data_IF_166224865487
#
_entry.id   IF_166224865487
#
_cell.length_a   1.000
_cell.length_b   1.000
_cell.length_c   1.000
_cell.angle_alpha   90.00
_cell.angle_beta   90.00
_cell.angle_gamma   90.00
#
_symmetry.space_group_name_H-M   'P 1'
#
loop_
_entity.id
_entity.type
_entity.pdbx_description
1 polymer ?
#
# COMPACT_ATOMS: atom_id res chain seq x y z
N UNK A 1 -6.53 13.62 3.31
CA UNK A 1 -6.00 13.50 4.32
C UNK A 1 -4.38 13.47 4.07
N UNK A 2 -3.42 13.95 5.08
CA UNK A 2 -2.19 13.63 4.38
C UNK A 2 -1.44 12.85 5.52
N UNK A 3 -0.37 12.16 5.12
CA UNK A 3 0.20 11.23 6.15
C UNK A 3 1.36 11.63 6.49
N UNK A 4 2.83 11.30 7.62
CA UNK A 4 3.73 11.79 7.70
C UNK A 4 4.16 12.91 8.10
N UNK A 5 3.22 14.08 8.58
CA UNK A 5 3.23 15.26 9.04
C UNK A 5 4.01 15.68 10.31
N UNK A 6 4.69 16.57 10.20
CA UNK A 6 5.72 16.71 11.38
C UNK A 6 4.92 16.20 12.84
N UNK A 7 5.58 15.36 13.87
CA UNK A 7 4.56 14.91 14.94
C UNK A 7 3.76 14.11 14.51
N UNK A 8 3.39 13.52 13.67
CA UNK A 8 2.34 12.68 13.43
C UNK A 8 3.20 10.84 13.17
N UNK A 9 2.51 9.71 14.58
CA UNK A 9 2.60 8.70 14.04
C UNK A 9 1.81 7.91 13.36
N UNK A 10 2.52 6.35 12.94
CA UNK A 10 1.60 5.86 12.40
C UNK A 10 0.29 4.96 13.40
N UNK A 11 0.03 5.09 14.62
CA UNK A 11 -1.26 5.40 15.13
C UNK A 11 -1.86 6.40 14.92
N UNK A 12 -1.47 7.63 15.14
CA UNK A 12 -2.03 8.95 15.01
C UNK A 12 -2.71 9.01 13.36
N UNK A 13 -2.10 8.68 12.91
CA UNK A 13 -2.69 8.77 11.18
C UNK A 13 -3.93 7.39 10.93
N UNK A 14 -3.49 6.23 11.43
CA UNK A 14 -5.01 5.27 11.21
C UNK A 14 -6.06 6.09 12.25
N UNK A 15 -6.16 6.57 13.01
CA UNK A 15 -7.12 7.26 14.33
C UNK A 15 -7.58 8.49 13.17
N UNK A 16 -7.12 9.05 12.88
CA UNK A 16 -7.70 10.22 11.50
C UNK A 16 -8.12 9.16 10.36
N UNK A 17 -7.75 8.50 9.89
CA UNK A 17 -8.54 7.63 9.03
C UNK A 17 -9.52 7.25 9.58
N UNK A 18 -9.51 6.59 10.52
CA UNK A 18 -11.08 5.90 11.10
C UNK A 18 -12.34 7.08 11.41
N UNK A 19 -11.30 8.45 12.00
CA UNK A 19 -12.52 9.66 11.81
C UNK A 19 -12.99 9.92 11.16
N UNK A 20 -12.51 10.04 9.70
CA UNK A 20 -12.77 10.52 8.49
C UNK A 20 -14.00 9.39 8.16
N UNK A 21 -13.94 7.91 8.09
CA UNK A 21 -14.56 7.33 8.42
C UNK A 21 -15.80 7.49 9.39
N UNK A 22 -16.00 7.46 10.25
CA UNK A 22 -17.07 8.14 11.23
C UNK A 22 -17.76 9.64 11.10
N UNK A 23 -17.51 10.30 10.44
CA UNK A 23 -17.88 11.87 9.59
C UNK A 23 -18.78 11.20 8.42
N UNK A 24 -18.64 10.11 8.02
CA UNK A 24 -19.28 9.70 7.14
C UNK A 24 -18.80 10.19 5.41
N UNK A 25 -17.14 10.22 5.40
CA UNK A 25 -16.74 10.51 4.11
C UNK A 25 -17.22 9.43 3.32
N UNK A 26 -17.29 9.40 1.73
CA UNK A 26 -17.72 8.89 0.60
C UNK A 26 -16.19 8.54 0.47
N UNK A 27 -15.37 9.78 0.30
CA UNK A 27 -14.51 9.55 -0.57
C UNK A 27 -13.42 10.57 0.09
N UNK A 28 -11.82 10.02 -0.19
CA UNK A 28 -10.85 10.61 0.17
C UNK A 28 -9.34 10.41 -0.91
N UNK A 29 -8.65 11.23 -0.48
CA UNK A 29 -7.18 11.25 -1.28
C UNK A 29 -6.00 11.50 -0.04
N UNK A 30 -5.47 10.46 -0.67
CA UNK A 30 -4.24 10.16 1.11
C UNK A 30 -2.66 10.66 -0.10
N UNK A 31 -2.19 11.28 0.74
CA UNK A 31 -0.58 12.20 0.31
C UNK A 31 -0.06 12.28 1.27
N UNK A 32 1.29 11.35 1.14
CA UNK A 32 2.12 11.26 1.75
C UNK A 32 3.30 12.64 1.73
N UNK A 33 3.38 13.15 2.65
CA UNK A 33 4.16 14.66 3.12
C UNK A 33 5.25 14.56 2.45
N UNK A 34 5.73 15.48 1.33
CA UNK A 34 7.17 15.70 0.83
C UNK A 34 7.38 16.75 1.10
N UNK A 35 8.76 17.27 1.28
CA UNK A 35 9.49 18.49 1.50
C UNK A 35 10.01 18.92 0.43
N UNK A 36 9.09 20.43 0.05
CA UNK A 36 9.89 20.99 -0.82
C UNK A 36 10.85 22.38 -0.74
N UNK A 37 11.55 22.88 -1.37
CA UNK A 37 12.33 23.92 -1.06
C UNK A 37 11.79 25.28 -0.54
N UNK A 38 12.26 25.84 0.09
CA UNK A 38 11.50 27.15 0.30
C UNK A 38 10.03 26.89 0.88
N UNK A 39 10.04 26.06 1.99
CA UNK A 39 9.01 25.81 2.67
C UNK A 39 9.42 26.04 3.88
N UNK A 40 8.39 26.18 5.03
CA UNK A 40 8.63 25.88 6.13
C UNK A 40 9.25 24.47 6.61
N UNK A 41 8.55 23.70 6.27
CA UNK A 41 9.12 21.64 6.52
C UNK A 41 10.43 21.79 5.72
N UNK A 42 10.73 22.45 4.62
CA UNK A 42 12.46 22.24 4.61
C UNK A 42 13.14 23.06 5.67
N UNK A 43 12.92 24.44 6.05
CA UNK A 43 13.68 24.67 7.18
C UNK A 43 13.83 23.80 8.30
N UNK A 44 12.41 22.98 8.84
CA UNK A 44 12.48 21.87 9.86
C UNK A 44 13.17 21.10 9.39
N UNK A 45 13.35 20.38 8.18
CA UNK A 45 14.39 18.93 7.97
C UNK A 45 15.86 20.14 7.89
N UNK A 46 15.98 21.04 7.38
CA UNK A 46 17.13 21.54 7.60
C UNK A 46 17.66 21.88 8.52
N UNK A 47 16.91 21.81 10.04
CA UNK A 47 16.90 21.70 11.62
C UNK A 47 17.10 20.60 12.20
N UNK A 48 16.80 19.74 11.46
CA UNK A 48 16.63 18.42 11.99
C UNK A 48 15.44 18.48 13.18
N UNK A 49 14.25 19.48 12.50
CA UNK A 49 13.18 19.19 13.54
C UNK A 49 12.10 18.08 12.88
N UNK A 50 12.63 17.69 11.74
CA UNK A 50 11.41 16.81 10.76
C UNK A 50 12.39 16.08 10.02
N UNK A 51 11.91 14.54 10.11
CA UNK A 51 12.60 13.29 9.76
C UNK A 51 11.35 12.66 8.75
N UNK A 52 11.63 13.31 7.12
CA UNK A 52 10.63 12.67 6.82
C UNK A 52 11.13 10.97 6.22
N UNK A 53 10.15 10.50 5.76
CA UNK A 53 9.54 8.85 6.00
C UNK A 53 10.56 9.01 4.62
N UNK A 54 10.93 7.63 4.55
CA UNK A 54 11.21 7.01 3.08
C UNK A 54 9.98 6.40 2.18
N UNK A 55 10.34 6.39 0.98
CA UNK A 55 9.44 5.46 0.22
C UNK A 55 8.69 4.45 0.66
N UNK A 56 9.29 3.37 1.10
CA UNK A 56 8.92 2.28 2.01
C UNK A 56 7.82 1.97 2.61
N UNK A 57 8.61 3.05 3.97
CA UNK A 57 7.79 2.72 4.99
C UNK A 57 6.72 3.92 5.00
N UNK A 58 6.81 5.39 3.99
CA UNK A 58 5.85 5.95 3.72
C UNK A 58 4.46 5.20 3.29
N UNK A 59 5.06 3.86 2.04
CA UNK A 59 4.24 3.11 1.29
C UNK A 59 3.08 1.94 2.57
N UNK A 60 4.20 1.88 3.55
CA UNK A 60 3.44 1.11 4.60
C UNK A 60 2.34 1.73 5.32
N UNK A 61 2.65 2.70 5.75
CA UNK A 61 2.12 3.36 6.81
C UNK A 61 0.45 4.22 5.42
N UNK A 62 0.72 3.70 4.34
CA UNK A 62 -0.46 4.45 3.50
C UNK A 62 -1.57 3.41 3.20
N UNK A 63 -0.67 2.36 3.04
CA UNK A 63 -1.39 0.77 3.46
C UNK A 63 -2.72 0.51 4.28
N UNK A 64 -2.17 1.06 5.80
CA UNK A 64 -2.19 0.91 6.82
C UNK A 64 -4.15 2.13 6.38
N UNK A 65 -3.66 3.01 6.22
CA UNK A 65 -5.14 4.46 5.74
C UNK A 65 -5.91 3.32 4.54
N UNK A 66 -4.69 3.01 3.26
CA UNK A 66 -5.99 2.34 2.68
C UNK A 66 -7.08 1.11 2.74
N UNK A 67 -6.30 0.34 3.98
CA UNK A 67 -6.87 -1.14 4.82
C UNK A 67 -8.32 -0.20 5.22
N UNK A 68 -8.05 0.81 6.62
CA UNK A 68 -9.18 1.42 7.16
C UNK A 68 -9.95 1.77 6.06
N UNK A 69 -9.86 2.89 4.95
CA UNK A 69 -10.68 3.04 4.37
C UNK A 69 -11.60 2.40 3.25
N UNK A 70 -11.00 0.60 3.00
CA UNK A 70 -11.69 -0.10 1.91
C UNK A 70 -12.49 -1.03 3.17
N UNK A 71 -12.37 -1.20 4.11
CA UNK A 71 -13.43 -1.86 5.08
C UNK A 71 -14.49 -1.01 5.56
N UNK A 72 -14.20 0.21 5.33
CA UNK A 72 -15.49 1.14 5.74
C UNK A 72 -15.78 1.78 4.68
N UNK A 73 -16.14 0.81 3.08
CA UNK A 73 -16.58 1.48 2.20
C UNK A 73 -15.71 3.02 1.49
N UNK A 74 -14.81 3.35 2.21
CA UNK A 74 -14.19 4.95 1.58
C UNK A 74 -13.77 4.97 0.49
N UNK A 75 -14.10 5.14 -0.94
CA UNK A 75 -13.47 5.49 -2.23
C UNK A 75 -11.85 5.78 -2.05
N UNK A 76 -11.12 5.57 -2.22
CA UNK A 76 -9.60 6.42 -2.20
C UNK A 76 -9.40 6.70 -3.60
N UNK A 77 -9.67 8.09 -4.12
CA UNK A 77 -9.78 8.72 -5.43
C UNK A 77 -8.20 8.93 -5.96
N UNK A 78 -7.33 8.83 -5.13
CA UNK A 78 -5.50 9.11 -5.42
C UNK A 78 -5.12 8.67 -3.91
N UNK A 79 -3.98 8.25 -4.48
CA UNK A 79 -2.79 7.80 -3.17
C UNK A 79 -1.25 8.83 -3.98
N UNK A 80 -0.48 9.64 -3.46
CA UNK A 80 0.27 10.40 -3.46
C UNK A 80 -0.03 11.55 -4.33
N UNK A 81 1.04 11.82 -4.89
CA UNK A 81 1.33 13.60 -5.84
C UNK A 81 0.97 13.21 -6.37
N UNK A 82 0.81 13.94 -7.81
CA UNK A 82 1.36 13.87 -9.73
C UNK A 82 2.46 13.61 -9.98
N UNK A 83 2.79 13.00 -10.83
CA UNK A 83 4.01 13.16 -11.78
C UNK A 83 4.22 14.65 -11.86
N UNK A 84 5.63 15.65 -11.64
CA UNK A 84 5.57 16.91 -12.14
C UNK A 84 6.87 17.54 -11.93
N UNK A 85 6.65 18.05 -12.87
CA UNK A 85 8.50 18.78 -12.71
C UNK A 85 8.10 19.22 -11.27
N UNK A 86 7.39 19.81 -10.51
CA UNK A 86 7.12 20.27 -9.06
C UNK A 86 7.67 18.58 -7.93
N UNK A 87 6.98 18.20 -8.70
CA UNK A 87 7.59 16.57 -7.45
C UNK A 87 9.61 16.32 -7.78
N UNK A 88 9.44 16.68 -8.91
CA UNK A 88 11.44 16.43 -9.07
C UNK A 88 11.89 17.41 -8.34
N UNK A 89 11.42 18.40 -7.80
CA UNK A 89 12.33 19.59 -6.90
C UNK A 89 12.03 18.69 -5.36
N UNK A 90 11.36 17.75 -5.28
CA UNK A 90 11.49 17.64 -3.69
C UNK A 90 13.06 17.36 -3.20
N UNK A 91 13.06 17.69 -1.97
CA UNK A 91 14.82 18.23 -1.25
C UNK A 91 14.34 16.18 -0.63
N UNK A 92 13.24 16.10 -0.46
CA UNK A 92 13.21 14.95 0.67
C UNK A 92 11.97 14.36 0.80
N UNK A 93 11.82 13.09 0.89
CA UNK A 93 10.51 12.42 1.91
C UNK A 93 10.15 11.99 0.44
N UNK A 94 9.06 11.27 0.53
CA UNK A 94 8.45 9.90 -0.28
C UNK A 94 8.06 10.56 -1.56
N UNK A 95 8.98 10.88 -2.05
CA UNK A 95 8.53 11.57 -3.66
C UNK A 95 8.44 10.71 -5.16
N UNK A 96 8.10 9.33 -4.64
CA UNK A 96 8.00 8.77 -5.28
C UNK A 96 6.43 8.58 -6.66
N UNK A 97 6.76 8.70 -7.77
CA UNK A 97 5.40 9.21 -8.69
C UNK A 97 4.77 7.78 -8.62
N UNK A 98 5.08 6.70 -7.99
CA UNK A 98 4.14 5.17 -8.18
C UNK A 98 3.79 4.91 -6.43
N UNK A 99 4.25 5.89 -5.62
CA UNK A 99 3.50 5.75 -4.13
C UNK A 99 2.46 4.57 -4.28
N UNK A 100 1.14 5.63 -4.97
CA UNK A 100 0.01 4.25 -4.84
C UNK A 100 -0.15 3.13 -5.48
N UNK A 101 1.21 2.66 -6.38
CA UNK A 101 0.99 1.39 -6.81
C UNK A 101 1.76 0.76 -5.41
N UNK A 102 2.78 1.28 -5.03
CA UNK A 102 3.64 0.69 -3.76
C UNK A 102 2.10 0.83 -2.38
N UNK A 103 1.73 1.43 -2.38
CA UNK A 103 1.02 1.45 -1.15
C UNK A 103 -0.17 -0.04 -1.11
N UNK A 104 -0.71 0.27 -2.62
CA UNK A 104 -1.93 -0.70 -3.03
C UNK A 104 -0.99 -2.48 -3.15
N UNK A 105 0.45 -2.04 -3.27
CA UNK A 105 0.95 -3.45 -3.59
C UNK A 105 1.09 -4.16 -1.87
N UNK A 106 1.24 -3.31 -0.81
CA UNK A 106 1.85 -3.53 0.65
C UNK A 106 0.36 -4.22 0.67
N UNK A 107 -1.19 -4.01 0.60
CA UNK A 107 -2.10 -4.13 0.87
C UNK A 107 -2.29 -5.25 0.26
N UNK A 108 -2.09 -6.11 -0.65
CA UNK A 108 -2.02 -7.26 -1.39
C UNK A 108 -1.28 -8.05 -0.66
N UNK A 109 -0.08 -7.58 -0.82
CA UNK A 109 1.00 -8.50 -0.02
C UNK A 109 0.75 -9.61 1.28
N UNK A 110 0.28 -8.46 2.27
CA UNK A 110 -0.51 -8.21 4.11
C UNK A 110 -2.02 -9.53 3.52
N UNK A 111 -2.68 -9.16 2.81
CA UNK A 111 -3.75 -9.62 2.36
C UNK A 111 -3.65 -11.15 1.91
N UNK A 112 -2.64 -11.31 1.01
CA UNK A 112 -2.36 -13.37 0.77
C UNK A 112 -1.22 -13.68 1.80
N UNK A 113 -0.62 -13.31 2.20
CA UNK A 113 0.02 -13.68 3.29
C UNK A 113 -0.62 -14.45 4.49
N UNK A 114 -1.87 -13.06 4.85
CA UNK A 114 -3.10 -13.61 5.43
C UNK A 114 -3.64 -14.70 5.28
N UNK A 115 -4.03 -14.92 4.26
CA UNK A 115 -5.05 -16.04 3.41
C UNK A 115 -4.60 -17.15 3.12
N UNK A 116 -3.08 -17.42 2.93
CA UNK A 116 -2.43 -18.12 2.80
C UNK A 116 -2.11 -19.07 4.35
N UNK A 117 -1.84 -18.00 5.33
CA UNK A 117 -1.60 -18.17 6.78
C UNK A 117 -2.94 -19.71 7.24
N UNK A 118 -3.84 -18.13 6.73
CA UNK A 118 -5.65 -18.81 7.59
C UNK A 118 -5.54 -20.71 6.70
N UNK A 119 -5.44 -20.89 5.54
CA UNK A 119 -5.01 -21.92 4.95
C UNK A 119 -4.26 -22.85 5.89
N UNK A 120 -3.25 -22.72 6.85
CA UNK A 120 -2.26 -23.89 7.14
C UNK A 120 -1.48 -24.31 6.33
N UNK A 121 -1.33 -24.34 5.20
CA UNK A 121 -1.02 -25.35 3.75
C UNK A 121 0.39 -24.05 3.65
N UNK A 122 1.48 -24.95 3.15
CA UNK A 122 3.05 -25.11 2.64
C UNK A 122 3.44 -26.07 1.41
N UNK A 123 3.85 -25.60 0.92
CA UNK A 123 4.01 -26.71 -0.66
C UNK A 123 3.19 -26.94 -1.95
N UNK A 124 3.05 -27.23 -2.41
CA UNK A 124 2.58 -26.97 -4.03
C UNK A 124 2.39 -26.45 -4.68
N UNK A 125 1.64 -26.19 -5.73
CA UNK A 125 1.39 -25.03 -6.63
C UNK A 125 0.38 -24.25 -6.43
N UNK A 126 0.50 -22.76 -6.30
CA UNK A 126 -0.61 -21.44 -5.65
C UNK A 126 -0.82 -21.31 -6.47
N UNK A 127 -2.41 -20.67 -6.41
CA UNK A 127 -2.98 -19.51 -7.53
C UNK A 127 -3.59 -18.78 -6.27
N UNK A 128 -3.07 -17.24 -6.57
CA UNK A 128 -4.02 -15.98 -6.12
C UNK A 128 -4.96 -15.32 -7.12
N UNK A 129 -6.12 -15.55 -6.94
CA UNK A 129 -7.31 -15.09 -7.26
C UNK A 129 -7.48 -13.35 -7.35
N UNK A 130 -7.21 -12.21 -8.49
CA UNK A 130 -7.43 -10.53 -7.82
C UNK A 130 -8.24 -9.90 -9.19
N UNK A 131 -9.01 -9.19 -8.59
CA UNK A 131 -9.67 -8.33 -9.29
C UNK A 131 -9.03 -7.59 -10.91
N UNK A 132 -9.62 -7.22 -11.97
CA UNK A 132 -9.30 -7.23 -13.06
C UNK A 132 -8.25 -5.77 -12.95
N UNK A 133 -7.16 -5.98 -13.65
CA UNK A 133 -5.94 -4.23 -13.62
C UNK A 133 -5.61 -4.53 -12.40
N UNK A 134 -5.12 -5.48 -11.31
CA UNK A 134 -4.67 -5.56 -9.95
C UNK A 134 -3.56 -6.50 -10.17
N UNK A 135 -3.17 -7.16 -11.60
CA UNK A 135 -2.16 -8.47 -11.17
C UNK A 135 -0.61 -7.95 -10.95
N UNK A 136 -0.59 -6.19 -11.52
CA UNK A 136 0.87 -5.23 -11.25
C UNK A 136 0.87 -5.46 -9.66
N UNK A 137 0.00 -4.70 -8.83
CA UNK A 137 0.19 -4.79 -7.73
C UNK A 137 0.08 -5.59 -6.90
N UNK A 138 -0.50 -7.05 -7.19
CA UNK A 138 -0.42 -7.93 -6.27
C UNK A 138 0.92 -8.62 -6.72
N UNK A 139 1.61 -8.47 -7.82
CA UNK A 139 2.93 -8.93 -7.84
C UNK A 139 3.96 -8.13 -7.12
N UNK A 140 3.69 -6.67 -7.16
CA UNK A 140 4.70 -6.20 -6.25
C UNK A 140 5.95 -5.67 -7.86
N UNK A 141 6.56 -4.86 -7.51
CA UNK A 141 7.56 -4.24 -7.67
C UNK A 141 8.68 -5.12 -8.03
N UNK A 142 9.10 -5.61 -9.58
CA UNK A 142 10.06 -6.64 -9.94
C UNK A 142 9.41 -8.09 -9.22
N UNK A 143 8.19 -8.32 -8.84
CA UNK A 143 7.25 -9.54 -8.46
C UNK A 143 8.03 -10.14 -7.09
N UNK A 144 8.32 -8.62 -6.01
CA UNK A 144 8.64 -8.61 -4.90
C UNK A 144 7.75 -9.60 -3.88
N UNK A 145 6.08 -9.12 -4.23
CA UNK A 145 5.10 -9.59 -3.05
C UNK A 145 5.19 -11.21 -3.98
N UNK A 146 5.01 -11.81 -4.85
CA UNK A 146 4.90 -13.34 -5.63
C UNK A 146 6.30 -14.01 -4.75
N UNK A 147 7.42 -13.33 -4.97
CA UNK A 147 8.57 -13.98 -4.16
C UNK A 147 8.63 -14.38 -3.03
N UNK A 148 7.91 -12.87 -2.37
CA UNK A 148 7.99 -13.36 -0.70
C UNK A 148 7.30 -14.55 -0.13
N UNK A 149 6.09 -14.44 -0.70
CA UNK A 149 4.59 -15.45 -0.67
C UNK A 149 5.43 -16.86 -0.92
N UNK A 150 5.61 -16.85 -1.79
CA UNK A 150 6.60 -18.10 -2.32
C UNK A 150 7.57 -18.79 -2.02
N UNK A 151 8.50 -17.86 -1.27
CA UNK A 151 9.56 -18.34 -0.31
C UNK A 151 8.74 -18.49 0.91
N UNK A 152 7.94 -17.62 1.67
CA UNK A 152 7.18 -18.17 3.15
C UNK A 152 6.79 -19.38 3.27
N UNK A 153 5.85 -19.43 2.19
CA UNK A 153 4.97 -20.79 1.94
C UNK A 153 5.36 -22.22 0.98
N UNK A 154 6.54 -21.86 0.80
CA UNK A 154 7.37 -22.73 -0.22
C UNK A 154 7.08 -23.42 -1.22
N UNK A 155 6.14 -22.55 -1.99
CA UNK A 155 5.65 -22.88 -3.01
C UNK A 155 6.35 -23.31 -4.14
N UNK A 156 5.78 -24.20 -4.78
CA UNK A 156 6.38 -24.65 -6.15
C UNK A 156 6.51 -23.69 -7.47
N UNK A 157 5.12 -23.49 -7.55
CA UNK A 157 4.90 -22.27 -8.66
C UNK A 157 3.95 -21.33 -7.69
N UNK A 158 3.74 -19.95 -8.21
CA UNK A 158 2.44 -19.00 -7.89
C UNK A 158 2.22 -18.36 -8.51
N UNK A 159 1.09 -18.69 -9.39
CA UNK A 159 0.18 -17.74 -10.28
C UNK A 159 -0.55 -16.67 -9.70
N UNK A 160 -0.54 -15.63 -10.45
CA UNK A 160 -1.92 -14.47 -10.37
C UNK A 160 -2.54 -14.66 -11.13
N UNK A 161 -4.07 -14.73 -11.31
CA UNK A 161 -4.95 -14.42 -12.56
C UNK A 161 -6.08 -13.60 -12.01
N UNK A 162 -6.62 -12.71 -12.74
CA UNK A 162 -7.84 -11.74 -13.03
C UNK A 162 -8.58 -12.73 -12.97
N UNK A 163 -10.01 -12.09 -11.92
CA UNK A 163 -11.04 -12.31 -11.88
C UNK A 163 -12.24 -11.18 -12.26
N UNK A 164 -13.29 -11.42 -13.00
CA UNK A 164 -14.28 -10.47 -12.87
C UNK A 164 -14.90 -10.44 -11.75
N UNK A 165 -15.33 -11.18 -10.87
CA UNK A 165 -16.23 -11.15 -9.96
C UNK A 165 -14.90 -10.59 -8.26
N UNK A 166 -14.06 -10.35 -8.18
CA UNK A 166 -13.50 -9.83 -7.62
C UNK A 166 -13.16 -8.27 -7.56
N UNK A 167 -13.60 -7.48 -6.47
CA UNK A 167 -13.39 -6.32 -6.39
C UNK A 167 -12.56 -5.36 -5.45
N UNK A 168 -11.65 -4.78 -5.53
CA UNK A 168 -11.59 -3.34 -4.80
C UNK A 168 -9.86 -4.66 -4.19
N UNK A 169 -9.30 -4.50 -2.90
CA UNK A 169 -8.32 -5.96 -2.39
C UNK A 169 -8.91 -6.85 -2.35
N UNK A 170 -9.65 -7.14 -2.89
CA UNK A 170 -10.28 -8.34 -2.21
C UNK A 170 -9.49 -9.80 -3.33
N UNK A 171 -9.19 -10.93 -2.50
CA UNK A 171 -8.47 -11.96 -3.01
C UNK A 171 -9.09 -12.95 -2.65
N UNK A 172 -9.16 -14.54 -3.34
CA UNK A 172 -8.83 -15.43 -3.74
C UNK A 172 -7.45 -16.69 -3.94
N UNK A 173 -7.41 -17.35 -2.56
CA UNK A 173 -5.85 -18.21 -2.75
C UNK A 173 -7.04 -20.00 -2.70
N UNK A 174 -6.00 -20.68 -3.38
CA UNK A 174 -5.47 -21.59 -3.88
C UNK A 174 -4.81 -22.63 -3.78
N UNK A 175 -4.49 -23.55 -2.98
CA UNK A 175 -3.54 -24.03 -3.42
C UNK A 175 -3.71 -25.77 -3.87
N UNK A 176 -2.80 -25.92 -4.72
CA UNK A 176 -3.04 -27.47 -5.81
C UNK A 176 -1.62 -28.38 -5.40
N UNK A 177 -2.31 -29.28 -4.84
CA UNK A 177 -1.34 -30.41 -5.05
C UNK A 177 -1.02 -31.56 -5.73
N UNK A 178 -0.25 -31.72 -6.76
CA UNK A 178 0.10 -33.23 -7.55
C UNK A 178 -0.54 -34.49 -6.91
N UNK A 179 -1.15 -34.90 -7.46
CA UNK A 179 -2.27 -36.26 -7.11
C UNK A 179 -0.98 -37.19 -7.65
#
# INVERSE_FOLDING_TARGET
>A
MMICLPGSSRESEKRTAEFICAMGAAEARVYPTVVFPNTELCRMYERGEYIPLDVDEAAERTADVLEIFDKHGVKVLRVGLCESEGLRRAVAGPSAPDMGERAMSRVFLRRALEAFAELGISGGDAVIEVGVGQTSKMCGHRKENTRKIQEKFIFNTLKVIEKTDIIGYNIKVKVLFDR
#
